data_IF_465644756088
#
_entry.id   IF_465644756088
#
_cell.length_a   1.000
_cell.length_b   1.000
_cell.length_c   1.000
_cell.angle_alpha   90.00
_cell.angle_beta   90.00
_cell.angle_gamma   90.00
#
_symmetry.space_group_name_H-M   'P 1'
#
loop_
_entity.id
_entity.type
_entity.pdbx_description
1 polymer ?
#
# COMPACT_ATOMS: atom_id res chain seq x y z
N UNK A 1 29.89 12.37 23.28
CA UNK A 1 30.62 13.97 22.34
C UNK A 1 29.43 15.06 22.56
N UNK A 2 30.48 16.05 22.41
CA UNK A 2 29.45 17.93 21.94
C UNK A 2 29.72 18.09 20.64
N UNK A 3 28.43 18.51 20.06
CA UNK A 3 28.37 19.18 18.36
C UNK A 3 27.82 20.30 19.29
N UNK A 4 28.15 21.68 18.56
CA UNK A 4 27.47 22.67 19.33
C UNK A 4 26.61 22.93 20.28
N UNK A 5 25.46 23.17 20.04
CA UNK A 5 24.55 23.11 21.50
C UNK A 5 23.66 21.56 21.87
N UNK A 6 24.37 20.67 20.81
CA UNK A 6 23.85 19.06 20.84
C UNK A 6 25.25 17.69 21.37
N UNK A 7 24.56 17.45 22.83
CA UNK A 7 25.25 16.40 23.34
C UNK A 7 24.99 14.94 22.83
N UNK A 8 25.59 14.15 22.44
CA UNK A 8 25.67 12.75 22.45
C UNK A 8 26.34 11.85 23.73
N UNK A 9 25.11 11.70 24.13
CA UNK A 9 25.71 10.05 25.12
C UNK A 9 25.07 8.61 25.06
N UNK A 10 26.31 7.93 24.74
CA UNK A 10 26.67 6.51 24.23
C UNK A 10 26.80 5.90 25.29
N UNK A 11 26.15 4.71 25.28
CA UNK A 11 26.23 4.21 26.61
C UNK A 11 27.59 3.03 26.58
N UNK A 12 28.85 2.35 27.35
CA UNK A 12 29.73 1.76 27.42
C UNK A 12 28.98 0.14 26.77
N UNK A 13 29.81 -0.75 26.06
CA UNK A 13 29.32 -1.86 25.61
C UNK A 13 29.10 -2.67 26.61
N UNK A 14 27.72 -3.45 26.22
CA UNK A 14 27.29 -3.67 27.43
C UNK A 14 26.51 -3.18 28.62
N UNK A 15 26.35 -1.52 28.55
CA UNK A 15 25.41 -1.38 29.21
C UNK A 15 24.30 -0.18 28.23
N UNK A 16 23.30 0.10 29.24
CA UNK A 16 22.19 1.10 28.29
C UNK A 16 22.14 1.64 29.25
N UNK A 17 21.23 3.27 28.82
CA UNK A 17 20.56 4.30 29.06
C UNK A 17 19.53 3.85 29.55
N UNK A 18 18.85 4.05 30.68
CA UNK A 18 17.17 3.33 30.73
C UNK A 18 16.64 5.07 30.98
N UNK A 19 17.20 5.67 31.34
CA UNK A 19 16.24 6.97 31.41
C UNK A 19 17.53 8.31 31.76
N UNK A 20 16.91 9.73 30.60
CA UNK A 20 17.59 10.85 31.18
C UNK A 20 16.91 11.87 31.86
N UNK A 21 16.99 12.25 32.96
CA UNK A 21 16.68 13.56 33.51
C UNK A 21 17.31 14.56 33.31
N UNK A 22 16.37 15.84 32.98
CA UNK A 22 17.12 17.06 33.02
C UNK A 22 16.63 17.95 35.16
N UNK A 23 17.36 18.26 35.41
CA UNK A 23 17.25 18.58 36.52
C UNK A 23 17.79 20.41 36.96
N UNK A 24 17.56 21.10 37.61
CA UNK A 24 17.63 22.50 37.71
C UNK A 24 16.82 23.64 37.08
N UNK A 25 17.87 24.41 37.00
CA UNK A 25 17.26 25.58 36.24
C UNK A 25 17.72 25.08 34.72
N UNK A 26 17.91 24.42 34.20
CA UNK A 26 18.59 24.06 32.68
C UNK A 26 16.99 23.51 31.99
N UNK A 27 16.11 23.23 32.75
CA UNK A 27 14.82 22.79 32.24
C UNK A 27 14.22 23.64 31.07
N UNK A 28 14.36 24.50 31.60
CA UNK A 28 13.53 25.83 30.00
C UNK A 28 14.52 25.59 28.95
N UNK A 29 15.79 25.48 29.00
CA UNK A 29 16.36 25.63 28.20
C UNK A 29 17.05 24.27 27.29
N UNK A 30 17.07 23.10 28.18
CA UNK A 30 18.07 21.86 28.10
C UNK A 30 16.48 20.86 27.49
N UNK A 31 16.39 20.37 26.17
CA UNK A 31 15.61 18.93 26.11
C UNK A 31 16.11 17.61 25.88
N UNK A 32 16.33 17.08 26.89
CA UNK A 32 17.07 15.28 27.29
C UNK A 32 15.79 14.94 26.15
N UNK A 33 16.70 13.79 25.28
CA UNK A 33 15.44 12.66 24.41
C UNK A 33 16.50 11.65 24.63
N UNK A 34 15.69 10.55 25.18
CA UNK A 34 16.50 8.93 24.73
C UNK A 34 15.93 8.58 23.37
N UNK A 35 15.51 7.67 23.26
CA UNK A 35 14.72 6.69 21.86
C UNK A 35 12.90 6.84 21.94
N UNK A 36 12.54 7.50 22.92
CA UNK A 36 11.16 8.03 22.88
C UNK A 36 10.77 8.98 23.62
N UNK A 37 9.62 9.45 22.75
CA UNK A 37 9.19 10.89 23.49
C UNK A 37 7.18 10.94 23.40
N UNK A 38 7.11 11.68 24.06
CA UNK A 38 5.29 11.53 24.76
C UNK A 38 4.55 12.41 23.47
N UNK A 39 4.67 12.69 22.48
CA UNK A 39 4.63 13.80 21.67
C UNK A 39 5.67 14.28 20.54
N UNK A 40 4.84 14.96 19.84
CA UNK A 40 5.76 15.28 18.13
C UNK A 40 6.32 16.84 19.20
N UNK A 41 5.54 17.66 19.82
CA UNK A 41 6.18 19.07 20.45
C UNK A 41 7.36 19.14 21.37
N UNK A 42 7.54 17.60 21.74
CA UNK A 42 9.12 17.33 22.67
C UNK A 42 10.46 16.60 21.87
N UNK A 43 10.15 16.97 20.56
CA UNK A 43 10.85 16.24 19.83
C UNK A 43 11.89 18.13 19.65
N UNK A 44 13.86 17.53 19.98
CA UNK A 44 14.37 18.74 19.81
C UNK A 44 14.88 19.23 18.49
N UNK A 45 14.93 20.79 18.22
CA UNK A 45 15.05 21.48 17.15
C UNK A 45 16.44 21.05 16.41
N UNK A 46 17.31 20.72 17.67
CA UNK A 46 18.65 20.60 16.92
C UNK A 46 19.17 18.96 17.07
N UNK A 47 19.28 18.54 16.70
CA UNK A 47 19.68 16.49 16.43
C UNK A 47 20.88 16.33 15.86
N UNK A 48 20.75 15.06 16.19
CA UNK A 48 21.64 14.45 15.16
C UNK A 48 21.62 13.68 14.07
N UNK A 49 21.73 13.86 12.63
CA UNK A 49 21.55 13.35 11.26
C UNK A 49 21.66 11.29 11.54
N UNK A 50 20.38 11.13 11.18
CA UNK A 50 20.19 9.69 11.23
C UNK A 50 19.58 9.32 12.56
N UNK A 51 19.58 10.38 13.68
CA UNK A 51 19.14 9.62 14.70
C UNK A 51 17.48 9.56 14.82
N UNK A 52 16.99 8.16 15.13
CA UNK A 52 15.62 7.56 15.30
C UNK A 52 15.11 7.73 16.55
N UNK A 53 13.64 8.52 16.73
CA UNK A 53 12.91 8.09 18.06
C UNK A 53 11.50 8.03 18.06
N UNK A 54 11.39 6.97 18.66
CA UNK A 54 9.95 6.90 18.88
C UNK A 54 9.24 7.79 19.60
N UNK A 55 7.65 8.45 18.34
CA UNK A 55 7.19 9.39 19.38
C UNK A 55 5.52 8.13 19.42
N UNK A 56 5.44 8.33 21.21
CA UNK A 56 4.32 7.83 21.80
C UNK A 56 3.55 8.61 22.03
N UNK A 57 2.49 8.38 21.17
CA UNK A 57 0.70 9.40 21.52
C UNK A 57 0.04 8.62 22.64
N UNK A 58 0.64 8.82 24.53
CA UNK A 58 -0.32 9.07 25.15
C UNK A 58 -1.73 9.45 25.79
N UNK A 59 -1.37 10.72 24.88
CA UNK A 59 -2.63 11.93 25.27
C UNK A 59 -4.03 11.29 23.94
N UNK A 60 -3.48 10.17 22.93
CA UNK A 60 -4.54 9.61 22.12
C UNK A 60 -4.28 8.30 21.50
N UNK A 61 -5.27 7.43 22.44
CA UNK A 61 -4.83 6.34 22.23
C UNK A 61 -5.06 5.77 20.77
N UNK A 62 -6.10 6.72 20.12
CA UNK A 62 -6.48 6.19 18.79
C UNK A 62 -5.48 6.54 17.83
N UNK A 63 -4.49 6.99 17.82
CA UNK A 63 -3.30 7.59 17.28
C UNK A 63 -1.96 6.11 16.97
N UNK A 64 -1.73 5.88 16.19
CA UNK A 64 -0.82 4.79 16.58
C UNK A 64 0.61 5.53 16.38
N UNK A 65 1.65 4.83 17.30
CA UNK A 65 3.14 5.26 17.22
C UNK A 65 3.44 5.63 16.69
N UNK A 66 4.49 6.39 16.54
CA UNK A 66 5.63 6.48 15.14
C UNK A 66 6.76 6.45 15.16
N UNK A 67 7.48 6.18 14.61
CA UNK A 67 9.18 6.48 14.30
C UNK A 67 9.51 7.82 13.52
N UNK A 68 10.58 9.03 13.88
CA UNK A 68 10.92 9.84 13.38
C UNK A 68 11.85 9.96 13.42
N UNK A 69 13.05 10.07 12.15
CA UNK A 69 14.16 10.25 11.97
C UNK A 69 14.95 11.90 11.52
N UNK A 70 15.69 12.03 12.20
CA UNK A 70 16.24 13.82 11.99
C UNK A 70 17.42 13.86 10.62
N UNK A 71 17.02 14.81 10.25
CA UNK A 71 17.39 15.04 8.79
C UNK A 71 18.09 16.53 8.86
N UNK A 72 19.38 16.77 8.84
CA UNK A 72 19.80 17.98 8.60
C UNK A 72 20.19 18.40 7.17
N UNK A 73 19.92 20.06 6.76
CA UNK A 73 19.52 20.54 5.37
C UNK A 73 20.23 20.56 4.85
N UNK A 74 21.75 20.34 5.16
CA UNK A 74 22.63 20.37 4.38
C UNK A 74 23.40 19.05 3.86
N UNK A 75 22.57 17.90 3.74
CA UNK A 75 23.09 16.72 3.39
C UNK A 75 23.92 16.38 3.55
N UNK A 76 24.07 16.21 4.95
CA UNK A 76 25.48 15.76 5.59
C UNK A 76 25.49 14.43 5.97
N UNK A 77 26.47 13.25 5.89
CA UNK A 77 26.80 11.79 6.43
C UNK A 77 26.33 11.92 7.76
N UNK A 78 25.40 10.93 8.33
CA UNK A 78 25.25 10.41 9.43
C UNK A 78 26.60 10.30 10.87
N UNK A 79 25.88 11.36 11.48
CA UNK A 79 26.63 11.13 13.11
C UNK A 79 27.52 12.68 12.87
N UNK A 80 26.45 14.12 11.60
CA UNK A 80 27.10 15.00 12.29
C UNK A 80 25.72 15.97 12.94
N UNK A 81 25.82 16.86 13.53
CA UNK A 81 24.58 17.57 13.96
C UNK A 81 24.52 18.90 13.83
N UNK A 82 23.11 19.42 14.03
CA UNK A 82 23.24 20.59 13.31
C UNK A 82 21.54 21.32 13.46
N UNK A 83 21.14 22.04 12.97
CA UNK A 83 19.87 22.66 12.27
C UNK A 83 18.90 21.38 11.93
N UNK A 84 17.83 21.45 11.59
CA UNK A 84 17.21 20.25 10.42
C UNK A 84 15.61 19.90 10.94
N UNK A 85 15.72 18.71 10.29
CA UNK A 85 14.02 18.09 10.17
C UNK A 85 13.67 16.92 10.67
N UNK A 86 12.68 16.39 11.18
CA UNK A 86 12.06 15.03 11.65
C UNK A 86 11.20 14.60 10.82
N UNK A 87 11.34 13.65 10.25
CA UNK A 87 10.94 13.29 8.88
C UNK A 87 10.07 11.63 9.49
N UNK A 88 8.75 11.07 9.14
CA UNK A 88 8.38 10.05 9.51
C UNK A 88 9.55 9.18 8.62
N UNK A 89 9.96 8.24 9.41
CA UNK A 89 10.64 6.60 8.81
C UNK A 89 10.62 5.26 9.38
N UNK A 90 10.97 4.46 8.61
CA UNK A 90 11.15 3.11 9.33
C UNK A 90 11.12 2.89 10.29
N UNK A 91 10.35 2.24 11.71
CA UNK A 91 11.00 1.55 13.13
C UNK A 91 12.35 0.56 12.65
N UNK A 92 13.43 1.03 13.58
CA UNK A 92 14.53 0.16 13.79
C UNK A 92 14.39 -1.35 13.57
N UNK A 93 15.45 -1.81 12.83
CA UNK A 93 15.07 -3.45 12.68
C UNK A 93 14.07 -4.17 11.99
N UNK A 94 13.12 -3.36 11.71
CA UNK A 94 12.01 -3.73 10.35
C UNK A 94 12.76 -3.57 8.80
N UNK A 95 12.50 -4.64 8.39
CA UNK A 95 12.74 -5.16 7.14
C UNK A 95 12.03 -3.85 6.30
N UNK A 96 12.36 -3.44 5.10
CA UNK A 96 11.57 -2.20 4.17
C UNK A 96 11.81 -2.69 3.02
N UNK A 97 12.78 -2.99 2.50
CA UNK A 97 13.24 -3.30 0.95
C UNK A 97 12.33 -4.75 0.56
N UNK A 98 11.54 -4.60 -1.01
CA UNK A 98 11.07 -5.62 -1.84
C UNK A 98 12.48 -6.47 -2.22
N UNK A 99 12.04 -7.79 -2.31
CA UNK A 99 12.85 -8.56 -3.10
C UNK A 99 12.67 -8.09 -4.61
N UNK A 100 13.17 -7.35 -5.51
CA UNK A 100 12.96 -7.48 -6.86
C UNK A 100 13.27 -8.53 -7.49
N UNK A 101 13.57 -9.72 -7.18
CA UNK A 101 13.92 -11.02 -7.81
C UNK A 101 12.60 -11.98 -8.07
N UNK A 102 11.72 -11.95 -6.86
CA UNK A 102 10.12 -12.15 -6.43
C UNK A 102 9.38 -11.81 -7.00
N UNK A 103 9.56 -10.71 -7.73
CA UNK A 103 8.21 -9.77 -7.85
C UNK A 103 8.37 -9.46 -9.55
N UNK A 104 6.92 -9.29 -10.24
CA UNK A 104 6.42 -9.04 -11.54
C UNK A 104 7.64 -8.32 -12.50
N UNK A 105 8.03 -8.65 -13.36
CA UNK A 105 8.66 -8.36 -14.11
C UNK A 105 9.01 -7.71 -15.37
N UNK A 106 9.41 -6.63 -15.97
CA UNK A 106 8.73 -5.94 -17.33
C UNK A 106 9.26 -6.72 -18.37
N UNK A 107 8.51 -6.95 -19.36
CA UNK A 107 8.97 -7.53 -20.76
C UNK A 107 9.15 -6.09 -21.82
N UNK A 108 10.24 -6.43 -21.65
CA UNK A 108 10.70 -4.76 -22.73
C UNK A 108 10.95 -5.23 -24.06
N UNK A 109 10.68 -4.36 -25.16
CA UNK A 109 11.09 -4.67 -26.55
C UNK A 109 12.56 -4.06 -26.23
N UNK A 110 13.19 -4.36 -27.14
CA UNK A 110 15.11 -4.19 -27.50
C UNK A 110 14.86 -3.88 -28.48
N UNK A 111 15.00 -2.50 -28.59
CA UNK A 111 14.70 -1.80 -30.30
C UNK A 111 16.19 -1.57 -31.23
N UNK A 112 16.97 -2.52 -30.60
CA UNK A 112 18.19 -2.91 -31.61
C UNK A 112 18.10 -4.43 -32.53
N UNK A 113 17.83 -5.01 -31.27
CA UNK A 113 17.94 -6.54 -31.89
C UNK A 113 16.30 -6.89 -32.14
N UNK A 114 15.48 -6.19 -32.01
CA UNK A 114 14.02 -6.86 -32.28
C UNK A 114 13.11 -7.70 -31.27
N UNK A 115 13.41 -7.99 -30.60
CA UNK A 115 13.48 -9.36 -29.72
C UNK A 115 13.09 -8.90 -28.00
N UNK A 116 12.24 -9.76 -27.15
CA UNK A 116 11.88 -9.09 -26.05
C UNK A 116 12.62 -9.86 -24.73
N UNK A 117 12.75 -8.41 -24.09
CA UNK A 117 13.33 -9.07 -22.97
C UNK A 117 13.21 -9.26 -21.85
N UNK A 118 13.00 -10.19 -20.19
CA UNK A 118 12.77 -9.45 -19.14
C UNK A 118 13.25 -9.45 -18.25
N UNK A 119 13.40 -8.43 -17.52
CA UNK A 119 13.66 -7.58 -16.70
C UNK A 119 13.26 -6.79 -15.59
N UNK A 120 14.09 -6.99 -14.19
CA UNK A 120 13.41 -6.22 -12.80
C UNK A 120 13.11 -4.49 -13.67
N UNK A 121 11.90 -4.15 -12.54
CA UNK A 121 11.55 -2.85 -12.90
C UNK A 121 12.73 -1.80 -12.83
N UNK A 122 13.22 -1.74 -12.11
CA UNK A 122 14.32 -1.16 -11.83
C UNK A 122 15.35 -0.99 -12.62
N UNK A 123 15.77 -2.24 -13.42
CA UNK A 123 16.58 -1.86 -14.48
C UNK A 123 15.47 -1.75 -16.08
N UNK A 124 14.49 -2.15 -16.02
CA UNK A 124 13.55 -1.71 -17.41
C UNK A 124 13.57 -0.35 -17.20
N UNK A 125 13.23 0.27 -16.28
CA UNK A 125 12.56 2.11 -16.05
C UNK A 125 13.60 3.01 -15.97
N UNK A 126 14.99 2.59 -15.82
CA UNK A 126 16.27 2.78 -15.33
C UNK A 126 16.61 4.40 -14.57
N UNK A 127 15.35 4.26 -13.25
CA UNK A 127 15.27 4.97 -12.23
C UNK A 127 14.70 4.48 -11.16
N UNK A 128 13.57 3.43 -11.41
CA UNK A 128 12.65 3.43 -10.23
C UNK A 128 11.97 1.98 -10.09
N UNK A 129 12.66 1.20 -8.74
CA UNK A 129 11.87 -0.05 -8.74
C UNK A 129 10.85 -0.44 -8.24
N UNK A 130 10.58 -1.30 -7.54
CA UNK A 130 9.73 -1.51 -6.64
C UNK A 130 9.79 -0.58 -5.26
N UNK A 131 9.13 -0.22 -4.88
CA UNK A 131 9.17 1.05 -4.09
C UNK A 131 9.33 0.70 -2.59
N UNK A 132 10.48 1.32 -1.63
CA UNK A 132 10.75 0.19 -0.27
C UNK A 132 9.55 1.11 0.53
N UNK A 133 9.22 0.37 1.95
CA UNK A 133 8.64 0.92 3.00
C UNK A 133 9.22 1.89 3.46
N UNK A 134 9.02 3.63 3.55
CA UNK A 134 9.42 4.83 4.13
C UNK A 134 9.22 5.20 5.40
N UNK A 135 7.86 4.33 5.97
CA UNK A 135 7.19 4.56 7.40
C UNK A 135 6.48 3.70 8.04
N UNK A 136 6.57 3.78 9.09
CA UNK A 136 6.06 2.84 9.79
C UNK A 136 6.63 1.68 10.08
N UNK A 137 6.08 0.56 10.75
CA UNK A 137 6.42 -0.86 10.90
C UNK A 137 5.48 -2.18 10.32
N UNK A 138 5.69 -3.03 11.11
CA UNK A 138 4.28 -4.36 9.94
C UNK A 138 3.14 -3.95 10.64
N UNK A 139 2.78 -3.14 11.29
CA UNK A 139 1.18 -3.17 11.99
C UNK A 139 1.14 -1.75 11.29
N UNK A 140 1.41 -0.98 11.76
CA UNK A 140 0.62 0.51 11.03
C UNK A 140 1.18 0.50 9.63
N UNK A 141 1.85 0.27 8.75
CA UNK A 141 1.89 0.32 7.02
C UNK A 141 2.91 -1.47 6.60
N UNK A 142 1.76 -2.22 6.99
CA UNK A 142 2.28 -3.88 6.43
C UNK A 142 2.58 -3.58 5.70
N UNK A 143 3.16 -5.15 5.50
CA UNK A 143 3.51 -5.90 3.50
C UNK A 143 2.48 -5.76 3.07
N UNK A 144 2.27 -5.59 1.52
CA UNK A 144 1.22 -5.80 0.82
C UNK A 144 1.20 -7.27 0.99
N UNK A 145 -0.24 -7.56 1.04
CA UNK A 145 -0.94 -8.70 0.91
C UNK A 145 -0.63 -10.07 -0.39
N UNK A 146 0.18 -9.49 -1.76
CA UNK A 146 0.96 -10.56 -2.43
C UNK A 146 2.23 -10.49 -1.80
N UNK A 147 3.24 -10.20 -1.01
CA UNK A 147 4.25 -10.54 -0.78
C UNK A 147 4.12 -12.18 -0.02
N UNK A 148 4.97 -13.05 -0.77
CA UNK A 148 4.53 -14.73 0.01
C UNK A 148 3.75 -15.12 -0.36
N UNK A 149 2.81 -14.60 -1.57
CA UNK A 149 1.76 -15.16 -2.03
C UNK A 149 1.43 -15.29 -3.13
N UNK A 150 0.87 -16.12 -4.27
CA UNK A 150 0.44 -15.94 -5.69
C UNK A 150 -0.21 -14.68 -5.96
N UNK A 151 -0.15 -14.13 -7.06
CA UNK A 151 -0.52 -12.85 -8.51
C UNK A 151 -1.24 -13.96 -8.65
N UNK A 152 -2.80 -14.15 -8.91
CA UNK A 152 -3.44 -14.65 -9.55
C UNK A 152 -4.06 -13.57 -10.98
N UNK A 153 -3.91 -12.67 -10.98
CA UNK A 153 -4.31 -11.60 -12.22
C UNK A 153 -3.58 -10.17 -11.82
N UNK A 154 -3.74 -9.88 -12.39
CA UNK A 154 -2.98 -8.32 -12.86
C UNK A 154 -3.86 -7.26 -13.74
N UNK A 155 -4.24 -5.96 -13.27
CA UNK A 155 -4.68 -5.04 -14.24
C UNK A 155 -3.96 -3.62 -13.90
N UNK A 156 -4.70 -2.69 -14.57
CA UNK A 156 -4.56 -1.38 -14.51
C UNK A 156 -5.94 -0.66 -14.04
N UNK A 157 -6.35 0.20 -12.78
CA UNK A 157 -7.52 0.88 -13.31
C UNK A 157 -7.43 2.12 -11.58
N UNK A 158 -7.87 3.60 -12.26
CA UNK A 158 -8.10 4.59 -11.90
C UNK A 158 -6.16 5.15 -11.62
N UNK A 159 -5.58 4.53 -12.92
CA UNK A 159 -4.13 4.77 -12.84
C UNK A 159 -3.50 4.48 -11.80
N UNK A 160 -4.12 3.14 -11.22
CA UNK A 160 -3.13 2.33 -9.86
C UNK A 160 -3.10 0.95 -10.64
N UNK A 161 -1.85 0.20 -10.86
CA UNK A 161 -1.17 -1.19 -10.97
C UNK A 161 -1.85 -1.85 -9.70
N UNK A 162 -3.02 -2.80 -10.24
CA UNK A 162 -3.57 -3.91 -9.13
C UNK A 162 -3.27 -5.55 -9.26
N UNK A 163 -3.49 -5.78 -7.78
CA UNK A 163 -2.73 -7.22 -7.99
C UNK A 163 -4.23 -8.47 -7.44
N UNK A 164 -4.61 -9.56 -7.97
CA UNK A 164 -5.21 -10.12 -7.08
C UNK A 164 -4.82 -11.74 -6.79
N UNK A 165 -4.87 -11.25 -5.64
CA UNK A 165 -4.07 -12.84 -4.80
C UNK A 165 -5.11 -13.01 -3.40
N UNK A 166 -5.61 -14.61 -3.39
CA UNK A 166 -6.85 -14.85 -3.11
C UNK A 166 -7.71 -14.33 -3.08
N UNK A 167 -8.33 -14.00 -2.34
CA UNK A 167 -9.95 -13.16 -1.84
C UNK A 167 -9.09 -11.13 -2.22
N UNK A 168 -7.97 -11.16 -2.21
CA UNK A 168 -7.31 -9.36 -1.82
C UNK A 168 -7.32 -8.73 -3.40
N UNK A 169 -8.16 -7.03 -3.36
CA UNK A 169 -7.78 -6.78 -4.56
C UNK A 169 -6.38 -5.63 -3.77
N UNK A 170 -5.39 -5.78 -4.68
CA UNK A 170 -4.06 -4.67 -4.03
C UNK A 170 -3.95 -3.63 -5.64
N UNK A 171 -3.59 -2.51 -4.71
CA UNK A 171 -3.66 -1.30 -5.80
C UNK A 171 -2.65 -0.08 -4.87
N UNK A 172 -1.64 0.13 -6.18
CA UNK A 172 -0.26 0.62 -5.79
C UNK A 172 -1.09 2.03 -5.71
N UNK A 173 -0.21 3.06 -5.13
CA UNK A 173 -0.41 4.74 -4.99
C UNK A 173 -0.71 5.23 -6.11
N UNK A 174 -2.09 5.99 -5.65
CA UNK A 174 -2.27 6.97 -7.43
C UNK A 174 -0.88 7.54 -7.73
N UNK A 175 -0.90 6.95 -9.25
CA UNK A 175 0.32 7.47 -10.16
C UNK A 175 1.66 7.18 -9.73
N UNK A 176 1.37 6.20 -8.83
CA UNK A 176 2.77 5.35 -8.57
C UNK A 176 2.93 3.88 -8.91
N UNK A 177 3.03 3.57 -9.83
CA UNK A 177 2.46 1.76 -10.65
C UNK A 177 3.69 1.14 -9.66
N UNK A 178 4.79 0.80 -8.84
CA UNK A 178 5.49 0.06 -7.99
C UNK A 178 5.39 0.22 -6.45
N UNK A 179 4.97 1.47 -6.20
CA UNK A 179 4.67 1.59 -4.87
C UNK A 179 3.22 1.98 -3.46
N UNK A 180 3.72 0.23 -3.10
CA UNK A 180 2.53 -0.16 -2.32
C UNK A 180 1.96 -0.20 -1.01
N UNK A 181 3.17 0.98 -0.56
CA UNK A 181 3.36 1.46 1.16
C UNK A 181 2.88 2.67 0.86
N UNK A 182 1.99 2.66 2.33
CA UNK A 182 2.04 4.34 2.48
C UNK A 182 2.54 5.51 3.20
N UNK A 183 2.18 6.64 2.54
CA UNK A 183 3.33 7.47 3.00
C UNK A 183 3.59 8.12 4.41
N UNK A 184 2.41 7.83 4.84
CA UNK A 184 2.54 8.01 6.02
C UNK A 184 1.95 7.31 7.58
N UNK A 185 2.51 6.96 8.74
CA UNK A 185 1.52 5.83 9.38
C UNK A 185 0.65 6.63 10.12
N UNK A 186 0.35 7.87 10.21
CA UNK A 186 -0.51 8.28 10.89
C UNK A 186 -1.79 9.16 10.64
N UNK A 187 -1.83 9.16 9.00
CA UNK A 187 -3.07 9.47 8.28
C UNK A 187 -2.91 9.21 7.11
N UNK A 188 -4.21 8.28 6.60
CA UNK A 188 -4.23 7.81 5.34
C UNK A 188 -4.85 8.99 4.51
N UNK A 189 -3.93 8.52 3.66
CA UNK A 189 -3.95 9.95 2.31
C UNK A 189 -5.07 9.35 0.84
N UNK A 190 -5.75 9.89 0.13
CA UNK A 190 -6.44 9.45 -0.86
C UNK A 190 -5.52 8.98 -2.22
N UNK A 191 -4.73 8.92 -2.02
CA UNK A 191 -3.31 8.55 -2.61
C UNK A 191 -2.73 7.30 -2.56
N UNK A 192 -2.67 7.03 -1.15
CA UNK A 192 -2.39 6.03 -0.16
C UNK A 192 -2.63 4.24 -0.83
N UNK A 193 -1.64 3.50 -1.43
CA UNK A 193 -2.64 2.11 -1.85
C UNK A 193 -3.59 1.68 -1.00
N UNK A 194 -4.37 1.05 -1.61
CA UNK A 194 -5.84 -0.16 -1.18
C UNK A 194 -5.27 -1.18 -1.31
N UNK A 195 -5.98 -1.60 -0.29
CA UNK A 195 -5.77 -3.34 -0.06
C UNK A 195 -7.29 -3.83 0.53
N UNK A 196 -8.14 -4.12 -0.04
CA UNK A 196 -9.61 -4.79 0.08
C UNK A 196 -9.84 -6.13 -0.47
N UNK A 197 -10.58 -7.01 0.46
CA UNK A 197 -10.88 -8.54 0.36
C UNK A 197 -12.30 -8.07 0.06
N UNK A 198 -12.52 -9.20 -0.66
CA UNK A 198 -13.85 -9.68 -0.88
C UNK A 198 -14.34 -10.49 -0.13
N UNK A 199 -15.35 -10.13 0.83
CA UNK A 199 -15.83 -10.95 1.56
C UNK A 199 -16.87 -11.99 1.47
N UNK A 200 -17.04 -13.41 1.49
CA UNK A 200 -18.07 -14.29 1.55
C UNK A 200 -18.10 -15.48 2.37
N UNK A 201 -19.09 -16.15 2.32
CA UNK A 201 -18.99 -16.82 3.19
C UNK A 201 -18.93 -18.10 2.82
N UNK A 202 -18.27 -18.56 1.64
CA UNK A 202 -17.00 -19.27 0.67
C UNK A 202 -15.83 -18.97 1.18
N UNK A 203 -14.90 -19.73 0.77
CA UNK A 203 -13.38 -19.41 0.42
C UNK A 203 -13.65 -19.03 -1.17
N UNK A 204 -12.81 -17.61 -1.27
CA UNK A 204 -12.83 -17.01 -2.33
C UNK A 204 -11.45 -16.91 -3.34
N UNK A 205 -10.96 -17.33 -4.38
CA UNK A 205 -10.27 -17.13 -4.90
C UNK A 205 -10.34 -16.12 -6.38
N UNK A 206 -9.49 -14.92 -6.37
CA UNK A 206 -10.16 -14.22 -7.34
C UNK A 206 -9.11 -14.28 -8.31
N UNK A 207 -9.85 -14.65 -10.09
CA UNK A 207 -8.80 -15.08 -10.56
C UNK A 207 -8.82 -14.26 -12.03
N UNK A 208 -9.52 -13.66 -12.32
CA UNK A 208 -9.72 -12.56 -13.48
C UNK A 208 -10.58 -11.35 -12.97
N UNK A 209 -10.73 -10.04 -14.31
CA UNK A 209 -11.41 -9.38 -13.94
C UNK A 209 -11.98 -8.47 -15.23
N UNK A 210 -13.29 -7.91 -14.86
CA UNK A 210 -13.77 -7.04 -16.16
C UNK A 210 -14.06 -5.56 -15.57
N UNK A 211 -13.18 -4.91 -16.82
CA UNK A 211 -13.37 -3.60 -16.48
C UNK A 211 -15.15 -2.67 -16.93
N UNK A 212 -15.44 -2.07 -16.39
CA UNK A 212 -17.47 -1.73 -16.53
C UNK A 212 -17.15 0.26 -16.83
N UNK A 213 -17.95 0.72 -16.81
CA UNK A 213 -18.11 1.92 -16.93
C UNK A 213 -18.51 2.42 -15.55
N UNK A 214 -18.74 1.36 -14.58
CA UNK A 214 -19.20 1.84 -12.95
C UNK A 214 -18.27 1.34 -12.44
N UNK A 215 -17.25 0.64 -12.21
CA UNK A 215 -16.34 0.10 -11.53
C UNK A 215 -15.70 -1.29 -12.27
N UNK A 216 -15.21 -2.33 -11.38
CA UNK A 216 -14.64 -3.39 -11.64
C UNK A 216 -15.07 -4.76 -11.32
N UNK A 217 -15.84 -5.56 -12.33
CA UNK A 217 -16.11 -6.84 -11.93
C UNK A 217 -14.91 -8.14 -11.69
N UNK A 218 -14.85 -8.14 -10.53
CA UNK A 218 -13.85 -9.19 -10.12
C UNK A 218 -14.38 -10.58 -10.15
N UNK A 219 -14.03 -11.58 -11.35
CA UNK A 219 -14.51 -13.50 -10.81
C UNK A 219 -13.95 -14.20 -9.90
N UNK A 220 -14.35 -14.56 -8.72
CA UNK A 220 -14.02 -15.68 -8.03
C UNK A 220 -14.68 -16.99 -8.67
N UNK A 221 -13.77 -18.24 -7.93
CA UNK A 221 -14.53 -19.48 -8.69
C UNK A 221 -15.54 -19.93 -8.72
N UNK A 222 -16.53 -19.00 -7.60
CA UNK A 222 -18.11 -19.24 -7.41
C UNK A 222 -18.93 -18.25 -6.96
N UNK A 223 -17.93 -16.88 -7.20
CA UNK A 223 -19.00 -15.69 -6.88
C UNK A 223 -18.38 -14.57 -8.04
N UNK A 224 -19.21 -13.47 -8.08
CA UNK A 224 -18.33 -12.45 -8.83
C UNK A 224 -18.79 -10.98 -7.89
N UNK A 225 -17.89 -10.03 -7.88
CA UNK A 225 -18.08 -9.19 -6.91
C UNK A 225 -17.67 -7.77 -8.04
N UNK A 226 -18.31 -6.62 -7.66
CA UNK A 226 -18.39 -5.53 -8.24
C UNK A 226 -17.35 -4.27 -6.98
N UNK A 227 -15.93 -4.33 -7.69
CA UNK A 227 -15.16 -3.16 -6.81
C UNK A 227 -15.81 -1.63 -7.54
N UNK A 228 -16.07 -1.17 -6.86
CA UNK A 228 -16.27 0.44 -6.61
C UNK A 228 -15.74 1.43 -5.37
N UNK A 229 -16.33 2.77 -5.60
CA UNK A 229 -16.14 3.88 -4.72
C UNK A 229 -17.22 4.57 -4.47
N UNK A 230 -17.77 4.85 -3.51
CA UNK A 230 -18.86 5.25 -2.84
C UNK A 230 -18.44 6.65 -3.51
N UNK A 231 -17.32 7.73 -3.99
CA UNK A 231 -17.19 8.74 -3.97
C UNK A 231 -16.25 8.79 -5.68
N UNK A 232 -16.03 9.88 -6.06
CA UNK A 232 -15.58 9.50 -7.38
C UNK A 232 -13.94 9.80 -7.34
N UNK A 233 -13.60 9.87 -6.04
CA UNK A 233 -11.92 9.37 -5.65
C UNK A 233 -11.65 7.71 -5.13
N UNK A 234 -11.38 7.10 -5.76
CA UNK A 234 -10.92 5.64 -5.26
C UNK A 234 -9.73 5.91 -4.26
N UNK A 235 -9.82 5.82 -3.10
CA UNK A 235 -8.75 5.83 -1.96
C UNK A 235 -9.29 4.74 -0.94
N UNK A 236 -8.23 4.39 -0.17
CA UNK A 236 -8.13 3.23 1.11
C UNK A 236 -9.69 3.48 1.79
N UNK A 237 -10.38 4.66 1.80
CA UNK A 237 -11.23 5.02 2.68
C UNK A 237 -12.94 4.55 1.83
N UNK A 238 -12.77 4.67 0.63
CA UNK A 238 -13.95 4.85 -0.67
C UNK A 238 -14.05 3.45 -1.14
N UNK A 239 -12.94 2.88 -1.13
CA UNK A 239 -13.10 1.52 -2.37
C UNK A 239 -13.58 0.33 -1.70
N UNK A 240 -14.44 -0.10 -1.86
CA UNK A 240 -15.70 -1.37 -1.24
C UNK A 240 -15.93 -2.43 -2.59
N UNK A 241 -15.98 -3.83 -2.33
CA UNK A 241 -16.11 -4.98 -2.69
C UNK A 241 -17.46 -5.38 -2.20
N UNK A 242 -18.28 -5.47 -3.57
CA UNK A 242 -19.59 -5.79 -3.18
C UNK A 242 -20.22 -7.08 -3.89
N UNK A 243 -20.75 -8.19 -3.76
CA UNK A 243 -21.03 -9.54 -4.10
C UNK A 243 -22.43 -8.77 -4.90
N UNK A 244 -22.28 -9.35 -6.33
CA UNK A 244 -23.26 -9.11 -7.69
C UNK A 244 -23.99 -10.42 -7.90
N UNK A 245 -23.06 -11.66 -7.86
CA UNK A 245 -24.04 -12.97 -7.76
C UNK A 245 -23.22 -13.69 -7.92
N UNK A 246 -23.45 -15.30 -7.45
CA UNK A 246 -23.03 -16.32 -7.22
C UNK A 246 -22.87 -17.39 -8.29
N UNK A 247 -22.13 -17.42 -8.94
CA UNK A 247 -22.13 -18.57 -10.28
C UNK A 247 -20.85 -18.78 -10.10
N UNK A 248 -21.06 -20.48 -10.31
CA UNK A 248 -19.47 -20.99 -11.22
C UNK A 248 -19.15 -20.49 -11.52
N UNK A 249 -17.76 -20.04 -12.39
CA UNK A 249 -17.19 -19.79 -13.74
C UNK A 249 -15.81 -20.73 -13.75
N UNK A 250 -15.59 -21.12 -15.33
CA UNK A 250 -14.22 -21.56 -15.56
C UNK A 250 -13.57 -20.67 -15.37
N UNK A 251 -12.46 -20.87 -14.31
CA UNK A 251 -11.30 -19.98 -14.22
C UNK A 251 -10.10 -20.02 -15.71
N UNK A 252 -10.25 -21.27 -16.28
CA UNK A 252 -9.40 -21.31 -17.56
C UNK A 252 -9.38 -20.41 -18.39
N UNK A 253 -10.87 -19.75 -18.20
CA UNK A 253 -11.34 -19.05 -19.41
C UNK A 253 -11.72 -17.24 -19.08
N UNK A 254 -11.00 -16.68 -19.32
CA UNK A 254 -11.50 -15.18 -18.88
C UNK A 254 -12.59 -14.51 -19.31
N UNK A 255 -12.99 -13.89 -18.48
CA UNK A 255 -14.25 -12.97 -18.83
C UNK A 255 -13.99 -11.90 -19.99
N UNK A 256 -14.62 -11.57 -21.20
CA UNK A 256 -14.21 -10.29 -21.93
C UNK A 256 -15.62 -9.57 -22.10
N UNK A 257 -14.97 -8.19 -21.79
CA UNK A 257 -15.63 -6.95 -22.23
C UNK A 257 -16.11 -6.90 -23.71
N UNK A 258 -17.51 -6.82 -23.79
CA UNK A 258 -18.26 -6.68 -25.04
C UNK A 258 -18.95 -5.50 -24.92
N UNK A 259 -18.50 -4.47 -24.80
CA UNK A 259 -19.33 -2.76 -24.98
C UNK A 259 -19.61 -3.00 -23.71
N UNK A 260 -21.17 -3.17 -23.30
CA UNK A 260 -21.89 -2.71 -22.17
C UNK A 260 -22.12 -4.05 -21.56
N UNK A 261 -21.94 -5.18 -22.01
CA UNK A 261 -21.89 -6.47 -21.21
C UNK A 261 -20.55 -7.30 -21.07
N UNK A 262 -20.58 -7.93 -19.90
CA UNK A 262 -19.27 -9.03 -19.87
C UNK A 262 -19.29 -10.39 -20.14
N UNK A 263 -18.79 -11.32 -21.14
CA UNK A 263 -19.10 -12.28 -21.16
C UNK A 263 -18.38 -13.52 -20.55
N UNK A 264 -18.89 -14.42 -20.13
CA UNK A 264 -17.95 -15.22 -18.91
C UNK A 264 -18.34 -16.99 -19.51
N UNK A 265 -17.63 -17.79 -19.02
CA UNK A 265 -18.00 -19.63 -19.19
C UNK A 265 -18.35 -19.86 -17.89
N UNK A 266 -19.64 -20.47 -18.08
CA UNK A 266 -20.01 -21.00 -16.75
C UNK A 266 -19.58 -22.52 -16.25
N UNK A 267 -19.17 -22.65 -15.60
CA UNK A 267 -18.57 -24.29 -14.89
C UNK A 267 -19.30 -25.25 -14.93
N UNK A 268 -20.30 -25.61 -14.30
CA UNK A 268 -21.94 -25.98 -14.36
C UNK A 268 -22.16 -26.64 -15.35
N UNK A 269 -22.65 -25.92 -16.11
CA UNK A 269 -23.39 -25.97 -17.28
C UNK A 269 -23.05 -25.53 -19.24
N UNK A 270 -21.46 -25.79 -19.19
CA UNK A 270 -21.18 -24.93 -19.87
C UNK A 270 -21.58 -24.25 -21.24
N UNK A 271 -22.13 -22.99 -20.60
CA UNK A 271 -22.95 -22.10 -21.50
C UNK A 271 -22.06 -20.87 -21.00
N UNK A 272 -22.24 -20.31 -21.95
CA UNK A 272 -21.76 -18.70 -21.96
C UNK A 272 -23.07 -18.08 -21.36
N UNK A 273 -22.41 -16.86 -20.40
CA UNK A 273 -23.28 -16.25 -19.66
C UNK A 273 -22.65 -14.89 -19.43
N UNK A 274 -23.71 -13.95 -19.98
CA UNK A 274 -23.30 -12.15 -20.00
C UNK A 274 -23.99 -11.96 -18.87
N UNK A 275 -22.97 -10.82 -18.22
CA UNK A 275 -23.66 -9.45 -17.48
C UNK A 275 -23.70 -8.27 -18.19
N UNK A 276 -24.79 -7.73 -18.22
CA UNK A 276 -25.15 -6.73 -18.52
C UNK A 276 -25.56 -5.34 -17.51
N UNK A 277 -24.66 -4.21 -18.02
CA UNK A 277 -25.03 -3.36 -16.81
C UNK A 277 -26.45 -2.42 -17.07
N UNK A 278 -27.65 -2.90 -16.42
CA UNK A 278 -28.85 -2.31 -16.90
C UNK A 278 -28.77 -0.77 -15.88
N UNK A 279 -29.07 0.45 -16.23
CA UNK A 279 -29.21 1.56 -15.68
C UNK A 279 -30.28 1.56 -15.43
N UNK A 280 -31.03 1.61 -13.98
CA UNK A 280 -31.91 2.18 -13.74
C UNK A 280 -31.99 3.79 -13.47
N UNK A 281 -32.89 4.47 -14.11
CA UNK A 281 -32.87 5.73 -14.52
C UNK A 281 -33.89 6.21 -13.35
N UNK A 282 -33.44 6.10 -11.97
CA UNK A 282 -33.74 7.31 -11.20
C UNK A 282 -32.56 7.65 -10.20
N UNK A 283 -33.07 8.67 -9.60
CA UNK A 283 -32.29 9.37 -8.61
C UNK A 283 -31.66 8.87 -7.12
N UNK A 284 -31.51 7.35 -7.20
CA UNK A 284 -31.37 6.67 -5.96
C UNK A 284 -31.35 4.67 -5.84
N UNK A 285 -30.58 4.59 -6.67
CA UNK A 285 -30.50 3.16 -7.18
C UNK A 285 -29.40 2.85 -7.47
N UNK A 286 -28.77 2.18 -6.93
CA UNK A 286 -27.35 1.31 -7.07
C UNK A 286 -27.83 0.59 -8.43
N UNK A 287 -26.55 0.78 -9.45
CA UNK A 287 -26.59 0.24 -11.27
C UNK A 287 -26.85 -1.23 -10.62
N UNK A 288 -27.41 -1.34 -10.86
CA UNK A 288 -27.75 -3.59 -10.81
C UNK A 288 -26.88 -3.82 -12.53
N UNK A 289 -26.85 -5.23 -12.18
CA UNK A 289 -26.40 -6.12 -13.56
C UNK A 289 -27.22 -7.15 -13.52
N UNK A 290 -27.80 -7.01 -14.72
CA UNK A 290 -28.25 -8.42 -15.24
C UNK A 290 -27.90 -9.45 -15.58
N UNK A 291 -27.86 -10.94 -14.73
CA UNK A 291 -27.49 -11.68 -15.93
C UNK A 291 -28.51 -12.60 -17.03
N UNK A 292 -27.47 -12.82 -18.03
CA UNK A 292 -28.26 -13.24 -18.83
C UNK A 292 -27.45 -14.89 -19.80
N UNK A 293 -28.10 -16.00 -19.67
CA UNK A 293 -27.88 -16.82 -19.97
C UNK A 293 -27.79 -17.27 -21.62
N UNK A 294 -26.28 -17.36 -21.95
CA UNK A 294 -26.67 -17.33 -23.56
C UNK A 294 -26.42 -19.12 -23.92
N UNK A 295 -27.75 -19.50 -24.36
CA UNK A 295 -27.78 -20.92 -24.49
C UNK A 295 -26.90 -21.36 -26.24
N UNK A 296 -26.12 -21.62 -26.11
CA UNK A 296 -25.05 -22.12 -27.81
C UNK A 296 -26.42 -22.60 -29.05
#
# INVERSE_FOLDING_TARGET
>A
ERYNNVFLFQPAANHEITDIEVQGEGLDYIIATHNEVSNVSRLPQSGFHGKKIKVVNVENIDIDDMYVQYYIDDNTADGTSGEGSWTECVAPGIEFELDEKTLPHLLVRNGTYGHFELKPVLSATGGSGWEDRRVGDKTTNPDPAFVGRNMNGMFFYRNRLCFLTGSNVQMSRANKLYDFFAKSALAVGDDDPVDVTAVSTRPVDLSYVSQTSVGVILFGTNEQFLLTTNNDILSPKTAQINTISQFAIDTKLEAKSMGTSTVFFSKNNNFLSSFELVGLSSNSAPNTFEHTQIVP
#
